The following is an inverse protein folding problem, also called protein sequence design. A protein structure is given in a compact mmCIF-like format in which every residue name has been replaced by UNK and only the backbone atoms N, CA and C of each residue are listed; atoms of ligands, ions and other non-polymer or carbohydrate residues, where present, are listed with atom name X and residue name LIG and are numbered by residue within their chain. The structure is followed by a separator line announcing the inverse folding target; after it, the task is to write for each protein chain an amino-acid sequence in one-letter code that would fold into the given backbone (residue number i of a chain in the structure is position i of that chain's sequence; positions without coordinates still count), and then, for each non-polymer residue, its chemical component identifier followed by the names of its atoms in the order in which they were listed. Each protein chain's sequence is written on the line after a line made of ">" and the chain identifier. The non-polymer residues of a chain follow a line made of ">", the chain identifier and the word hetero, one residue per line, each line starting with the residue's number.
data_IF_696062848510
#
_entry.id   IF_696062848510
#
_cell.length_a   1.000
_cell.length_b   1.000
_cell.length_c   1.000
_cell.angle_alpha   90.00
_cell.angle_beta   90.00
_cell.angle_gamma   90.00
#
_symmetry.space_group_name_H-M   'P 1'
#
loop_
_entity.id
_entity.type
_entity.pdbx_description
1 polymer ?
#
# COMPACT_ATOMS: atom_id res chain seq x y z
N UNK A 1 -2.03 -4.70 3.44
CA UNK A 1 -0.79 -4.20 2.48
C UNK A 1 -1.15 -3.11 1.69
N UNK A 2 -0.20 -2.50 1.04
CA UNK A 2 -0.61 -1.24 0.28
C UNK A 2 -0.89 0.03 0.74
N UNK A 3 -1.20 0.43 2.06
CA UNK A 3 -0.88 1.52 2.99
C UNK A 3 -0.26 2.30 2.80
N UNK A 4 -0.65 3.95 2.50
CA UNK A 4 0.49 5.19 2.55
C UNK A 4 -0.19 6.29 3.28
N UNK A 5 0.48 7.45 3.63
CA UNK A 5 0.55 8.29 4.34
C UNK A 5 0.65 9.47 3.12
N UNK A 6 -0.45 10.28 3.18
CA UNK A 6 0.27 11.51 2.20
C UNK A 6 0.03 13.01 3.04
N UNK A 7 1.02 13.91 2.45
CA UNK A 7 1.38 14.82 3.26
C UNK A 7 2.24 15.76 2.11
N UNK A 8 2.01 17.08 2.29
CA UNK A 8 2.62 18.68 2.02
C UNK A 8 3.65 18.94 2.43
N UNK A 9 4.73 19.37 2.28
CA UNK A 9 5.51 20.05 3.08
C UNK A 9 6.30 20.68 2.23
N UNK A 10 6.96 22.05 2.83
CA UNK A 10 8.47 22.65 2.19
C UNK A 10 9.48 22.44 2.77
N UNK A 11 9.52 21.91 3.80
CA UNK A 11 11.04 21.51 4.22
C UNK A 11 11.97 20.54 3.53
N UNK A 12 13.28 21.30 3.66
CA UNK A 12 14.24 20.60 2.90
C UNK A 12 14.81 19.19 3.63
N UNK A 13 14.28 18.60 4.94
CA UNK A 13 14.61 17.48 4.96
C UNK A 13 13.16 16.46 5.34
N UNK A 14 13.27 15.11 4.86
CA UNK A 14 12.02 14.04 5.75
C UNK A 14 12.44 13.47 6.64
N UNK A 15 12.77 13.33 7.69
CA UNK A 15 12.40 12.38 8.56
C UNK A 15 11.67 11.03 8.84
N UNK A 16 11.29 9.92 9.38
CA UNK A 16 10.14 9.01 9.74
C UNK A 16 11.02 8.77 11.29
N UNK A 17 9.97 8.48 12.41
CA UNK A 17 10.13 7.76 13.33
C UNK A 17 8.94 6.42 13.34
N UNK A 18 9.43 5.07 13.38
CA UNK A 18 8.03 4.33 13.51
C UNK A 18 8.32 3.06 14.42
N UNK A 19 7.09 2.22 14.89
CA UNK A 19 7.48 1.10 15.36
C UNK A 19 6.35 -0.25 14.86
N UNK A 20 7.20 -0.82 14.27
CA UNK A 20 6.62 -2.07 13.22
C UNK A 20 6.36 -3.03 14.64
N UNK A 21 4.70 -3.68 13.78
CA UNK A 21 3.94 -4.47 15.30
C UNK A 21 4.94 -5.75 15.65
N UNK A 22 5.03 -6.25 14.90
CA UNK A 22 5.42 -7.90 15.05
C UNK A 22 7.15 -7.88 14.89
N UNK A 23 7.64 -7.12 14.21
CA UNK A 23 9.15 -7.18 14.06
C UNK A 23 9.02 -8.16 12.87
N UNK A 24 8.11 -8.40 12.06
CA UNK A 24 8.40 -9.99 11.14
C UNK A 24 9.71 -9.87 10.18
N UNK A 25 10.01 -10.69 9.76
CA UNK A 25 11.27 -11.13 9.15
C UNK A 25 10.96 -12.67 8.50
N UNK A 26 11.20 -12.76 7.06
CA UNK A 26 11.12 -13.58 6.25
C UNK A 26 12.63 -13.82 5.32
N UNK A 27 13.24 -14.77 5.36
CA UNK A 27 14.17 -15.28 4.77
C UNK A 27 14.54 -15.13 3.41
N UNK A 28 13.05 -15.05 2.59
CA UNK A 28 13.50 -14.74 1.15
C UNK A 28 12.23 -13.08 0.70
N UNK A 29 12.49 -12.48 1.87
CA UNK A 29 11.91 -11.19 1.56
C UNK A 29 12.91 -10.20 2.09
N UNK A 30 13.33 -9.06 1.56
CA UNK A 30 13.38 -7.53 2.11
C UNK A 30 13.34 -7.06 3.43
N UNK A 31 13.93 -7.02 4.59
CA UNK A 31 13.56 -6.32 5.83
C UNK A 31 12.70 -4.96 5.26
N UNK A 32 13.35 -4.28 4.60
CA UNK A 32 12.62 -2.91 4.27
C UNK A 32 11.49 -3.29 3.09
N UNK A 33 10.93 -4.38 2.88
CA UNK A 33 10.03 -4.57 2.29
C UNK A 33 8.87 -5.04 3.07
N UNK A 34 9.26 -5.47 4.41
CA UNK A 34 8.52 -6.12 5.32
C UNK A 34 8.14 -5.27 6.57
N UNK A 35 9.13 -4.47 6.54
CA UNK A 35 9.43 -3.53 7.89
C UNK A 35 9.50 -1.80 7.64
N UNK A 36 9.54 -2.34 6.17
CA UNK A 36 10.18 -0.24 5.69
C UNK A 36 9.51 0.71 5.48
N UNK A 37 9.75 1.61 5.17
CA UNK A 37 8.99 2.87 4.56
C UNK A 37 9.35 3.31 3.52
N UNK A 38 8.32 3.73 2.53
CA UNK A 38 8.87 4.75 0.83
C UNK A 38 8.35 5.66 0.23
N UNK A 39 9.56 6.48 0.39
CA UNK A 39 9.11 7.95 0.49
C UNK A 39 9.25 7.94 -1.43
N UNK A 40 8.16 8.64 -1.98
CA UNK A 40 7.96 9.08 -3.26
C UNK A 40 7.66 10.98 -3.22
N UNK A 41 7.34 11.16 -4.35
CA UNK A 41 7.01 12.69 -4.21
C UNK A 41 6.56 13.14 -5.60
N UNK A 42 5.68 14.06 -5.93
CA UNK A 42 5.58 14.52 -7.03
C UNK A 42 6.06 15.13 -8.34
N UNK A 43 6.35 14.77 -9.32
CA UNK A 43 7.38 15.55 -9.88
C UNK A 43 6.44 15.47 -11.51
N UNK A 44 6.56 16.53 -11.76
CA UNK A 44 5.67 16.70 -13.44
C UNK A 44 4.39 16.52 -13.20
N UNK A 45 4.08 15.04 -13.60
CA UNK A 45 2.96 14.47 -13.65
C UNK A 45 2.80 12.75 -13.48
N UNK A 46 3.73 12.49 -12.62
CA UNK A 46 3.99 11.41 -11.60
C UNK A 46 4.82 11.74 -10.45
N UNK A 47 4.62 10.43 -9.56
CA UNK A 47 4.66 10.06 -8.57
C UNK A 47 6.34 9.31 -8.47
N UNK A 48 7.34 9.77 -7.86
CA UNK A 48 9.05 9.63 -8.44
C UNK A 48 9.74 9.19 -6.84
N UNK A 49 10.33 8.43 -7.16
CA UNK A 49 10.90 7.51 -5.73
C UNK A 49 11.88 8.89 -5.55
N UNK A 50 11.56 8.77 -3.94
CA UNK A 50 12.67 9.57 -3.40
C UNK A 50 13.50 8.32 -2.68
N UNK A 51 13.58 7.48 -1.81
CA UNK A 51 14.31 6.98 -1.04
C UNK A 51 13.48 5.68 -0.18
N UNK A 52 13.96 4.67 -0.05
CA UNK A 52 13.48 3.91 1.34
C UNK A 52 13.76 4.38 2.67
N UNK A 53 13.15 4.37 3.69
CA UNK A 53 13.68 3.99 4.87
C UNK A 53 13.81 2.47 5.20
N UNK A 54 15.36 2.42 5.38
CA UNK A 54 15.59 1.09 6.21
C UNK A 54 15.41 0.92 7.95
N UNK A 55 14.37 -0.22 7.62
CA UNK A 55 14.37 -0.77 9.13
C UNK A 55 15.53 -1.54 10.07
N UNK A 56 16.02 -0.84 11.25
CA UNK A 56 16.80 -2.38 11.85
C UNK A 56 16.73 -2.45 13.10
N UNK A 57 14.83 -2.87 12.77
CA UNK A 57 14.17 -3.59 14.21
C UNK A 57 12.58 -3.20 14.45
N UNK A 58 12.44 -3.67 15.49
CA UNK A 58 11.10 -3.41 16.03
C UNK A 58 10.72 -1.70 15.98
N UNK A 59 11.55 -0.60 16.41
CA UNK A 59 11.62 0.46 17.14
C UNK A 59 12.54 1.14 16.13
N UNK A 60 12.47 2.19 15.26
CA UNK A 60 13.19 2.85 13.95
C UNK A 60 12.76 4.12 13.88
N UNK A 61 14.11 4.80 13.61
CA UNK A 61 14.20 6.39 13.36
C UNK A 61 15.33 7.00 12.26
N UNK A 62 14.78 7.56 11.28
CA UNK A 62 16.03 7.83 10.29
C UNK A 62 15.09 9.03 9.15
N UNK A 63 16.45 9.74 9.46
CA UNK A 63 16.33 10.66 7.89
C UNK A 63 16.41 10.13 6.71
N UNK A 64 15.10 10.27 5.74
CA UNK A 64 15.02 9.63 4.94
C UNK A 64 16.00 10.27 3.73
N UNK A 65 15.66 12.09 3.76
CA UNK A 65 15.96 12.65 2.83
C UNK A 65 16.45 14.14 3.42
N UNK A 66 17.83 14.44 3.11
CA UNK A 66 18.27 16.01 3.31
C UNK A 66 18.49 16.64 2.52
N UNK A 67 18.93 18.24 2.76
CA UNK A 67 19.61 19.16 1.52
C UNK A 67 18.86 19.08 0.51
N UNK A 68 17.65 19.63 0.46
CA UNK A 68 16.60 19.34 -0.58
C UNK A 68 16.60 20.87 -0.94
N UNK A 69 16.19 21.46 -1.95
CA UNK A 69 15.64 22.55 -2.31
C UNK A 69 14.52 23.35 -1.63
N UNK A 70 14.91 23.89 -0.71
CA UNK A 70 13.86 24.73 -0.04
C UNK A 70 12.28 25.31 -0.73
N UNK A 71 11.26 23.99 -1.04
CA UNK A 71 10.19 24.26 -2.06
C UNK A 71 8.78 23.12 -1.36
N UNK A 72 7.82 23.65 -1.48
CA UNK A 72 6.43 22.74 -0.79
C UNK A 72 6.50 21.67 -1.87
N UNK A 73 6.55 20.34 -1.51
CA UNK A 73 6.34 19.46 -2.28
C UNK A 73 5.47 18.44 -1.63
N UNK A 74 4.72 17.49 -2.47
CA UNK A 74 3.34 16.72 -2.39
C UNK A 74 4.29 15.34 -1.88
N UNK A 75 4.05 14.39 -1.06
CA UNK A 75 4.97 13.71 -0.62
C UNK A 75 3.44 12.32 -0.26
N UNK A 76 3.93 11.30 -1.01
CA UNK A 76 3.46 9.77 -0.13
C UNK A 76 4.39 8.73 -0.17
N UNK A 77 4.19 8.16 1.15
CA UNK A 77 4.88 7.41 2.27
C UNK A 77 4.56 5.84 2.34
N UNK A 78 4.72 5.47 1.44
CA UNK A 78 4.05 3.69 1.39
C UNK A 78 4.73 3.15 2.94
N UNK A 79 3.96 2.21 3.65
CA UNK A 79 3.87 1.78 4.87
C UNK A 79 4.53 0.23 4.76
N UNK A 80 4.81 -0.16 5.70
CA UNK A 80 5.23 -1.83 5.32
C UNK A 80 4.15 -2.72 4.96
N UNK A 81 4.52 -3.72 4.19
CA UNK A 81 3.80 -4.69 3.37
C UNK A 81 3.43 -5.90 4.33
N UNK A 82 4.24 -6.70 4.98
CA UNK A 82 3.87 -7.78 6.06
C UNK A 82 4.30 -7.52 7.42
N UNK A 83 4.87 -6.24 7.80
CA UNK A 83 4.05 -5.80 9.60
C UNK A 83 3.32 -5.12 9.44
N UNK A 84 2.67 -5.12 10.42
CA UNK A 84 1.70 -3.46 10.63
C UNK A 84 2.83 -2.44 11.58
N UNK A 85 2.12 -1.36 11.63
CA UNK A 85 2.66 -0.12 11.92
C UNK A 85 1.51 -0.19 13.51
N UNK A 86 2.24 0.35 14.49
CA UNK A 86 1.45 0.72 16.03
C UNK A 86 1.86 2.40 16.04
N UNK A 87 3.20 3.04 15.33
CA UNK A 87 3.44 4.61 15.29
C UNK A 87 4.42 4.96 14.21
N UNK A 88 3.68 6.12 13.73
CA UNK A 88 4.35 6.94 13.06
C UNK A 88 4.27 8.38 12.99
N UNK A 89 5.24 8.76 12.96
CA UNK A 89 6.06 10.36 13.30
C UNK A 89 6.71 10.53 11.57
N UNK A 90 6.70 11.77 11.40
CA UNK A 90 6.77 12.42 10.10
C UNK A 90 7.91 13.65 10.87
N UNK A 91 9.13 13.66 10.67
CA UNK A 91 10.15 14.60 11.01
C UNK A 91 10.42 16.01 9.67
N UNK A 92 10.18 16.62 10.15
CA UNK A 92 10.44 18.32 9.20
C UNK A 92 11.27 19.09 9.80
N UNK A 93 11.72 20.17 9.54
CA UNK A 93 12.59 21.23 9.82
C UNK A 93 11.68 21.61 10.49
N UNK A 94 12.13 22.74 11.68
CA UNK A 94 11.55 23.45 12.66
C UNK A 94 10.24 24.68 12.26
N UNK A 95 11.34 25.19 11.31
CA UNK A 95 10.11 26.57 10.47
C UNK A 95 9.59 25.95 8.86
N UNK A 96 9.73 24.69 8.78
CA UNK A 96 8.52 24.09 7.94
C UNK A 96 7.48 23.57 8.21
N UNK A 97 6.48 23.75 7.28
CA UNK A 97 5.59 22.98 7.76
C UNK A 97 4.95 21.98 7.13
N UNK A 98 3.70 21.10 8.08
CA UNK A 98 3.11 19.93 7.16
C UNK A 98 2.06 20.21 7.56
N UNK A 99 1.06 19.89 6.27
CA UNK A 99 -0.02 20.19 5.66
C UNK A 99 -0.88 18.80 4.98
N UNK A 100 -1.97 18.68 5.02
CA UNK A 100 -2.95 17.59 4.04
C UNK A 100 -2.47 18.13 2.65
N UNK A 101 -2.31 17.00 1.82
CA UNK A 101 -2.32 16.91 0.55
C UNK A 101 -3.08 17.68 -0.06
N UNK A 102 -2.41 18.88 -1.46
CA UNK A 102 -3.87 19.57 -2.30
C UNK A 102 -3.61 19.14 -3.38
N UNK A 103 -2.99 18.16 -4.28
CA UNK A 103 -3.19 16.83 -5.29
C UNK A 103 -4.54 16.12 -4.79
N UNK A 104 -5.20 15.83 -5.88
CA UNK A 104 -6.30 14.83 -5.89
C UNK A 104 -5.73 13.46 -5.65
N UNK A 105 -4.02 12.99 -6.32
CA UNK A 105 -3.70 12.03 -6.67
C UNK A 105 -3.14 11.15 -5.27
N UNK A 106 -3.26 10.07 -5.51
CA UNK A 106 -4.30 9.21 -6.25
C UNK A 106 -5.55 8.99 -5.38
N UNK A 107 -6.53 9.47 -6.41
CA UNK A 107 -8.02 9.28 -5.91
C UNK A 107 -8.75 8.26 -5.46
N UNK A 108 -9.17 8.40 -4.46
CA UNK A 108 -9.52 7.56 -3.34
C UNK A 108 -11.35 7.28 -3.82
N UNK A 109 -11.76 7.77 -4.41
CA UNK A 109 -13.09 7.76 -5.51
C UNK A 109 -12.55 6.47 -5.79
N UNK A 110 -13.79 5.42 -6.60
CA UNK A 110 -14.34 4.59 -7.21
C UNK A 110 -12.35 3.59 -7.25
N UNK A 111 -12.22 3.18 -5.84
CA UNK A 111 -11.36 2.50 -6.01
C UNK A 111 -11.12 1.10 -7.05
N UNK A 112 -9.61 0.30 -7.30
CA UNK A 112 -9.70 -0.61 -8.00
C UNK A 112 -9.35 -1.59 -6.53
N UNK A 113 -9.83 -2.70 -6.67
CA UNK A 113 -10.08 -3.82 -5.71
C UNK A 113 -8.86 -5.20 -6.00
N UNK A 114 -8.19 -4.72 -5.65
CA UNK A 114 -7.24 -6.42 -5.79
C UNK A 114 -7.26 -7.42 -4.60
N UNK A 115 -7.67 -8.58 -4.67
CA UNK A 115 -7.75 -9.77 -3.28
C UNK A 115 -7.09 -10.68 -3.96
N UNK A 116 -6.39 -11.42 -3.38
CA UNK A 116 -5.37 -12.65 -3.81
C UNK A 116 -4.58 -13.36 -2.79
N UNK A 117 -3.05 -13.67 -2.93
CA UNK A 117 -2.27 -13.77 -2.73
C UNK A 117 -0.72 -13.53 -1.64
N UNK A 118 0.14 -13.77 -1.76
CA UNK A 118 1.80 -13.56 -1.39
C UNK A 118 1.71 -12.70 -1.83
N UNK A 119 1.50 -12.79 -2.85
CA UNK A 119 2.06 -11.97 -4.36
C UNK A 119 1.10 -10.77 -4.48
N UNK A 120 0.04 -10.91 -4.19
CA UNK A 120 -0.81 -9.76 -4.02
C UNK A 120 -0.27 -8.82 -3.10
N UNK A 121 -0.07 -9.35 -1.55
CA UNK A 121 0.53 -8.52 -0.53
C UNK A 121 1.69 -8.11 -0.50
N UNK A 122 2.53 -8.45 -1.66
CA UNK A 122 3.38 -8.19 -1.95
C UNK A 122 4.92 -8.92 -1.28
N UNK A 123 4.87 -10.13 -1.74
CA UNK A 123 5.88 -11.37 -1.65
C UNK A 123 6.49 -11.13 -3.02
N UNK A 124 7.83 -11.08 -3.32
CA UNK A 124 8.75 -10.07 -2.26
C UNK A 124 9.57 -8.91 -2.87
N UNK A 125 8.87 -8.11 -3.06
CA UNK A 125 8.86 -6.99 -3.23
C UNK A 125 10.21 -5.79 -2.71
N UNK A 126 10.93 -5.82 -2.78
CA UNK A 126 12.33 -5.39 -2.22
C UNK A 126 12.26 -4.05 -1.06
N UNK A 127 11.07 -3.31 -1.41
CA UNK A 127 10.02 -1.97 -0.58
C UNK A 127 9.09 -1.46 -0.66
N UNK A 128 8.40 -1.53 -0.03
CA UNK A 128 7.34 -0.84 -0.12
C UNK A 128 6.16 -0.52 -1.29
N UNK A 129 6.84 0.30 -2.19
CA UNK A 129 6.39 0.88 -3.31
C UNK A 129 6.50 0.45 -4.39
N UNK A 130 7.23 -1.30 -4.69
CA UNK A 130 7.50 -1.70 -5.01
C UNK A 130 6.35 -2.84 -5.62
N UNK A 131 5.52 -3.26 -4.63
CA UNK A 131 4.17 -4.07 -4.86
C UNK A 131 4.11 -3.80 -5.55
N UNK A 132 3.12 -4.61 -6.68
CA UNK A 132 2.52 -4.15 -7.99
C UNK A 132 1.04 -3.36 -8.15
N UNK A 133 0.63 -3.61 -6.96
CA UNK A 133 -0.31 -2.62 -6.18
C UNK A 133 -0.36 -1.19 -6.25
N UNK A 134 0.69 -1.07 -5.68
CA UNK A 134 1.26 0.22 -5.60
C UNK A 134 1.70 0.80 -6.32
N UNK A 135 2.35 0.01 -7.58
CA UNK A 135 2.76 0.21 -8.72
C UNK A 135 1.68 0.92 -9.75
N UNK A 136 0.96 0.14 -9.74
CA UNK A 136 -0.32 0.33 -10.22
C UNK A 136 -1.22 1.83 -9.56
N UNK A 137 -1.61 2.01 -8.36
CA UNK A 137 -1.93 3.09 -7.58
C UNK A 137 -1.04 4.10 -8.28
N UNK A 138 0.02 4.49 -8.42
CA UNK A 138 0.94 5.41 -8.95
C UNK A 138 0.54 5.52 -10.88
N UNK A 139 0.71 4.71 -11.34
CA UNK A 139 0.05 4.85 -12.99
C UNK A 139 -0.94 5.36 -13.35
N UNK A 140 -2.36 4.66 -12.02
CA UNK A 140 -3.36 4.99 -12.69
C UNK A 140 -3.84 6.48 -11.88
N UNK A 141 -3.03 6.91 -10.81
CA UNK A 141 -3.87 7.88 -10.15
C UNK A 141 -4.35 7.77 -9.34
N UNK A 142 -4.84 6.23 -9.18
CA UNK A 142 -6.34 5.94 -8.27
C UNK A 142 -5.96 4.99 -7.41
N UNK A 143 -6.74 4.78 -6.11
CA UNK A 143 -6.28 4.07 -5.21
C UNK A 143 -6.71 2.50 -5.52
N UNK A 144 -5.25 1.64 -5.31
CA UNK A 144 -5.44 0.72 -5.53
C UNK A 144 -5.85 -0.64 -3.84
N UNK A 145 -6.80 -1.20 -3.61
CA UNK A 145 -7.12 -1.43 -2.06
C UNK A 145 -6.06 -2.71 -2.30
N UNK A 146 -5.52 -3.03 -1.49
CA UNK A 146 -4.76 -3.99 -2.03
C UNK A 146 -4.58 -5.07 -0.90
N UNK A 147 -5.88 -6.84 -0.56
CA UNK A 147 -6.62 -7.51 -0.15
C UNK A 147 -5.45 -8.82 -0.53
N UNK A 148 -4.54 -8.79 -0.34
CA UNK A 148 -3.47 -9.73 -0.07
C UNK A 148 -3.37 -10.45 0.77
N UNK A 149 -3.58 -11.99 0.75
CA UNK A 149 -3.40 -12.83 2.12
C UNK A 149 -2.37 -13.85 1.66
N UNK A 150 -1.01 -13.65 2.27
CA UNK A 150 -0.17 -14.43 2.31
C UNK A 150 -0.32 -16.09 2.78
N UNK A 151 -0.54 -17.35 1.86
CA UNK A 151 -1.13 -18.51 1.55
C UNK A 151 -2.48 -18.39 2.07
N UNK A 152 -3.02 -17.29 2.65
CA UNK A 152 -4.32 -17.43 3.32
C UNK A 152 -5.95 -16.78 1.89
N UNK A 153 -5.42 -16.06 0.67
CA UNK A 153 -6.53 -15.71 -0.12
C UNK A 153 -7.09 -16.99 -0.97
N UNK A 154 -8.06 -17.80 0.02
CA UNK A 154 -8.23 -19.04 -0.43
C UNK A 154 -9.94 -18.46 -1.17
N UNK A 155 -10.65 -17.54 -1.62
CA UNK A 155 -12.23 -17.49 -1.62
C UNK A 155 -12.77 -17.16 -0.77
N UNK A 156 -12.16 -16.32 0.17
CA UNK A 156 -12.94 -16.01 1.77
C UNK A 156 -14.55 -15.38 1.60
N UNK A 157 -15.43 -15.69 1.38
CA UNK A 157 -16.70 -14.99 1.22
C UNK A 157 -17.06 -13.59 1.77
N UNK A 158 -16.23 -13.54 2.86
CA UNK A 158 -16.18 -12.36 4.39
C UNK A 158 -15.33 -11.23 3.44
N UNK A 159 -14.22 -11.21 2.61
CA UNK A 159 -13.77 -10.42 2.05
C UNK A 159 -14.69 -10.56 0.63
N UNK A 160 -15.30 -11.13 -0.23
CA UNK A 160 -16.44 -10.82 -0.97
C UNK A 160 -17.15 -9.66 -0.42
N UNK A 161 -17.75 -10.11 0.47
CA UNK A 161 -18.89 -9.51 1.27
C UNK A 161 -18.00 -7.53 1.63
N UNK A 162 -16.79 -8.15 2.42
CA UNK A 162 -16.41 -6.72 2.42
C UNK A 162 -16.06 -5.80 1.17
N UNK A 163 -15.39 -6.37 0.22
CA UNK A 163 -15.31 -5.73 -1.13
C UNK A 163 -16.17 -5.18 -1.81
N UNK A 164 -17.60 -6.19 -1.70
CA UNK A 164 -18.72 -5.58 -2.15
C UNK A 164 -19.69 -4.60 -1.41
N UNK A 165 -19.71 -4.43 0.00
CA UNK A 165 -19.98 -2.90 0.87
C UNK A 165 -19.48 -1.66 0.12
N UNK A 166 -18.28 -1.40 -0.71
CA UNK A 166 -17.96 -0.64 -1.42
C UNK A 166 -18.35 -0.84 -2.89
N UNK A 167 -20.01 0.09 -2.76
CA UNK A 167 -20.64 0.40 -4.17
C UNK A 167 -19.77 1.39 -5.32
N UNK A 168 -18.76 1.84 -5.08
CA UNK A 168 -18.03 2.91 -5.88
C UNK A 168 -16.71 2.31 -6.50
N UNK A 169 -16.84 0.83 -6.21
CA UNK A 169 -15.14 0.10 -7.04
C UNK A 169 -15.84 0.25 -8.45
N UNK A 170 -14.72 0.48 -9.48
CA UNK A 170 -14.05 0.49 -10.64
C UNK A 170 -13.95 -0.32 -11.17
N UNK A 171 -13.19 -1.81 -10.11
CA UNK A 171 -12.80 -2.45 -10.69
C UNK A 171 -12.67 -3.81 -9.39
N UNK A 172 -12.72 -4.98 -9.72
CA UNK A 172 -12.31 -6.31 -8.86
C UNK A 172 -11.30 -6.79 -9.33
N UNK A 173 -10.20 -6.83 -9.05
CA UNK A 173 -9.33 -7.75 -9.53
C UNK A 173 -9.29 -9.06 -8.69
N UNK A 174 -8.91 -10.59 -9.06
CA UNK A 174 -9.28 -11.82 -8.50
C UNK A 174 -7.68 -12.53 -8.93
N UNK A 175 -6.96 -12.46 -7.69
CA UNK A 175 -5.63 -12.71 -8.16
C UNK A 175 -5.37 -14.19 -6.65
N UNK A 176 -6.27 -15.29 -6.99
CA UNK A 176 -6.36 -16.31 -5.73
C UNK A 176 -5.98 -17.60 -6.19
N UNK A 177 -5.29 -17.71 -7.41
CA UNK A 177 -5.24 -18.92 -8.00
C UNK A 177 -3.88 -20.06 -7.19
N UNK A 178 -3.11 -19.14 -7.15
CA UNK A 178 -1.89 -19.72 -6.51
C UNK A 178 -2.37 -20.22 -5.11
N UNK A 179 -2.97 -20.00 -4.10
CA UNK A 179 -3.66 -20.79 -2.77
C UNK A 179 -4.84 -21.49 -2.73
N UNK A 180 -5.43 -21.67 -4.27
CA UNK A 180 -6.60 -22.62 -4.66
C UNK A 180 -6.49 -23.71 -4.89
N UNK A 181 -6.88 -24.84 -4.64
CA UNK A 181 -6.79 -26.14 -5.26
C UNK A 181 -8.43 -26.04 -6.61
N UNK A 182 -8.40 -27.30 -6.95
CA UNK A 182 -9.44 -27.45 -8.52
C UNK A 182 -10.59 -27.78 -7.66
N UNK A 183 -10.63 -27.83 -6.52
CA UNK A 183 -11.75 -28.23 -6.03
C UNK A 183 -12.58 -27.46 -5.35
N UNK A 184 -11.62 -26.51 -4.45
CA UNK A 184 -12.14 -24.53 -4.29
C UNK A 184 -12.82 -23.90 -5.45
N UNK A 185 -11.84 -24.12 -6.21
CA UNK A 185 -12.34 -23.06 -7.79
C UNK A 185 -14.07 -23.41 -8.36
N UNK A 186 -14.19 -24.60 -8.37
CA UNK A 186 -15.41 -25.90 -8.61
C UNK A 186 -16.52 -25.36 -7.66
N UNK A 187 -16.00 -25.17 -6.28
CA UNK A 187 -16.87 -25.10 -5.50
C UNK A 187 -17.47 -23.49 -5.28
N UNK A 188 -15.83 -22.90 -5.13
CA UNK A 188 -16.18 -21.16 -4.44
C UNK A 188 -16.49 -20.45 -5.27
N UNK A 189 -15.93 -20.53 -6.21
CA UNK A 189 -15.75 -19.20 -7.25
C UNK A 189 -17.23 -18.82 -7.93
N UNK A 190 -18.01 -19.16 -8.09
CA UNK A 190 -19.17 -19.26 -8.51
C UNK A 190 -20.32 -18.25 -7.54
N UNK A 191 -20.37 -18.19 -6.71
CA UNK A 191 -20.52 -17.51 -5.01
C UNK A 191 -20.05 -16.36 -4.54
N UNK A 192 -18.84 -16.84 -4.63
CA UNK A 192 -17.60 -15.26 -4.86
C UNK A 192 -18.29 -14.35 -5.04
N UNK A 193 -18.49 -14.64 -7.01
CA UNK A 193 -18.73 -14.21 -7.58
C UNK A 193 -19.79 -13.31 -7.71
N UNK A 194 -21.14 -14.34 -7.50
CA UNK A 194 -21.93 -13.55 -6.98
C UNK A 194 -22.51 -13.08 -5.64
N UNK A 195 -21.89 -12.87 -4.83
CA UNK A 195 -21.44 -11.69 -3.74
C UNK A 195 -20.86 -10.41 -4.24
N UNK A 196 -20.12 -10.26 -4.72
CA UNK A 196 -19.61 -9.00 -5.37
C UNK A 196 -20.77 -8.63 -5.68
N UNK A 197 -20.97 -9.11 -7.50
CA UNK A 197 -22.21 -8.51 -8.46
C UNK A 197 -23.63 -8.02 -7.71
N UNK A 198 -23.70 -8.89 -6.53
CA UNK A 198 -25.22 -8.67 -5.95
C UNK A 198 -25.17 -6.93 -5.38
N UNK A 199 -24.22 -6.64 -4.98
CA UNK A 199 -23.76 -5.25 -4.43
C UNK A 199 -23.32 -4.29 -5.54
N UNK A 200 -22.62 -4.69 -6.31
CA UNK A 200 -21.80 -4.27 -7.38
C UNK A 200 -22.53 -4.72 -8.96
N UNK A 201 -23.72 -4.47 -9.44
CA UNK A 201 -23.87 -5.48 -10.82
C UNK A 201 -23.53 -5.12 -11.93
N UNK A 202 -22.57 -3.55 -11.74
CA UNK A 202 -22.19 -2.97 -12.86
C UNK A 202 -20.59 -2.66 -13.22
N UNK A 203 -20.34 -2.95 -11.87
CA UNK A 203 -18.46 -3.15 -11.72
C UNK A 203 -18.44 -4.61 -12.28
#
# INVERSE_FOLDING_TARGET
>A
SGLAVRFRSNSTSISAKWEASGNNQMNHMTETGIKGLDLYTWIGDHWQPVKAALPSGKKNEQTIISNMIPSEREYLLYLPLYDGIVSLEIGIDSAAYIQNPRLPYPKTDHPVFVYGTSITQGGCASRPGMSYTNILERKLNREVINLGFSGNGQLDYEIAELMASRNDASVFVLDFIPNVNAQQIRDKTARFFAILREKNPQT
#
